data_IF_084936710247
#
_entry.id   IF_084936710247
#
_cell.length_a   1.000
_cell.length_b   1.000
_cell.length_c   1.000
_cell.angle_alpha   90.00
_cell.angle_beta   90.00
_cell.angle_gamma   90.00
#
_symmetry.space_group_name_H-M   'P 1'
#
loop_
_entity.id
_entity.type
_entity.pdbx_description
1 polymer ?
#
# COMPACT_ATOMS: atom_id res chain seq x y z
N UNK A 1 -6.00 -19.09 15.80
CA UNK A 1 -5.51 -17.34 14.87
C UNK A 1 -6.39 -16.52 14.50
N UNK A 2 -6.14 -15.33 14.86
CA UNK A 2 -6.45 -14.05 14.12
C UNK A 2 -6.61 -14.41 12.68
N UNK A 3 -7.65 -13.16 11.91
CA UNK A 3 -7.68 -13.49 10.35
C UNK A 3 -6.48 -12.85 10.14
N UNK A 4 -5.78 -11.80 10.44
CA UNK A 4 -4.91 -10.64 10.63
C UNK A 4 -3.83 -11.69 10.38
N UNK A 5 -3.25 -12.19 11.58
CA UNK A 5 -2.10 -12.94 11.98
C UNK A 5 -2.11 -14.44 10.64
N UNK A 6 -3.10 -15.01 10.39
CA UNK A 6 -3.30 -15.96 9.13
C UNK A 6 -2.95 -15.16 7.85
N UNK A 7 -3.12 -14.03 7.57
CA UNK A 7 -2.92 -13.10 6.11
C UNK A 7 -1.53 -12.85 6.00
N UNK A 8 -0.90 -12.38 7.47
CA UNK A 8 0.58 -12.44 7.37
C UNK A 8 1.34 -13.38 7.38
N UNK A 9 0.83 -14.85 7.99
CA UNK A 9 1.64 -16.40 7.83
C UNK A 9 1.27 -16.25 6.48
N UNK A 10 0.83 -16.22 5.16
CA UNK A 10 0.62 -16.76 4.07
C UNK A 10 1.59 -15.37 3.08
N UNK A 11 1.80 -13.97 3.42
CA UNK A 11 2.85 -13.30 2.80
C UNK A 11 3.90 -13.75 3.29
N UNK A 12 4.24 -14.11 4.63
CA UNK A 12 5.75 -14.20 5.13
C UNK A 12 6.50 -15.53 4.99
N UNK A 13 5.31 -16.53 4.57
CA UNK A 13 5.53 -17.68 4.34
C UNK A 13 5.37 -18.13 2.33
N UNK A 14 5.15 -17.21 1.59
CA UNK A 14 4.85 -17.31 0.46
C UNK A 14 4.22 -17.93 -0.05
N UNK A 15 2.75 -18.45 0.97
CA UNK A 15 2.05 -19.45 0.46
C UNK A 15 1.01 -18.92 -0.61
N UNK A 16 0.63 -19.77 -1.45
CA UNK A 16 -0.61 -19.74 -2.40
C UNK A 16 -1.57 -19.69 -1.98
N UNK A 17 -2.97 -19.75 -2.41
CA UNK A 17 -4.14 -20.18 -1.54
C UNK A 17 -3.69 -21.54 -1.64
N UNK A 18 -4.14 -22.34 -2.49
CA UNK A 18 -4.08 -24.06 -1.98
C UNK A 18 -2.97 -24.53 -1.33
N UNK A 19 -1.93 -24.10 -1.22
CA UNK A 19 -1.23 -24.21 0.17
C UNK A 19 -1.48 -23.96 1.09
N UNK A 20 -1.81 -23.00 1.66
CA UNK A 20 -2.58 -22.65 2.75
C UNK A 20 -3.89 -23.28 2.88
N UNK A 21 -4.63 -23.72 2.36
CA UNK A 21 -5.74 -24.68 2.29
C UNK A 21 -5.63 -25.85 3.12
N UNK A 22 -4.22 -26.24 1.85
CA UNK A 22 -3.80 -27.63 1.97
C UNK A 22 -3.61 -28.23 3.50
N UNK A 23 -2.73 -26.72 4.21
CA UNK A 23 -2.00 -26.71 5.12
C UNK A 23 -2.91 -27.11 6.28
N UNK A 24 -4.21 -25.77 6.33
CA UNK A 24 -5.57 -25.97 7.21
C UNK A 24 -6.12 -27.10 7.30
N UNK A 25 -6.34 -27.96 6.10
CA UNK A 25 -7.14 -29.14 5.93
C UNK A 25 -6.15 -29.98 7.11
N UNK A 26 -4.48 -30.43 7.13
CA UNK A 26 -4.18 -31.63 7.70
C UNK A 26 -4.07 -30.86 8.98
N UNK A 27 -3.65 -29.74 9.19
CA UNK A 27 -4.08 -29.58 10.97
C UNK A 27 -4.95 -29.86 11.25
N UNK A 28 -6.10 -29.46 10.62
CA UNK A 28 -7.79 -29.93 11.14
C UNK A 28 -7.95 -31.69 11.26
N UNK A 29 -7.22 -32.63 10.26
CA UNK A 29 -6.86 -34.06 9.90
C UNK A 29 -6.68 -34.23 11.39
N UNK A 30 -5.98 -33.79 12.40
CA UNK A 30 -5.11 -33.95 13.71
C UNK A 30 -6.00 -32.70 14.70
N UNK A 31 -7.11 -32.54 14.50
CA UNK A 31 -8.20 -32.17 15.49
C UNK A 31 -7.89 -30.81 15.72
N UNK A 32 -7.11 -30.00 15.22
CA UNK A 32 -6.85 -28.61 15.37
C UNK A 32 -7.12 -27.94 14.90
N UNK A 33 -8.52 -26.71 15.06
CA UNK A 33 -8.91 -25.80 14.08
C UNK A 33 -8.74 -24.49 14.18
N UNK A 34 -7.33 -24.74 13.97
CA UNK A 34 -6.40 -22.95 14.47
C UNK A 34 -6.80 -22.06 13.61
N UNK A 35 -6.44 -22.83 11.87
CA UNK A 35 -6.34 -21.66 11.27
C UNK A 35 -8.08 -21.39 10.65
N UNK A 36 -8.23 -19.95 10.40
CA UNK A 36 -9.07 -19.69 9.69
C UNK A 36 -9.70 -20.04 8.52
N UNK A 37 -10.82 -20.25 7.83
CA UNK A 37 -11.09 -20.55 6.44
C UNK A 37 -10.18 -19.33 5.70
N UNK A 38 -10.00 -19.92 4.19
CA UNK A 38 -9.65 -18.62 3.36
C UNK A 38 -10.61 -17.70 3.25
N UNK A 39 -12.08 -17.72 2.74
CA UNK A 39 -12.73 -16.76 3.11
C UNK A 39 -12.55 -15.41 3.97
N UNK A 40 -12.28 -15.84 5.05
CA UNK A 40 -12.13 -15.00 6.05
C UNK A 40 -10.83 -14.31 5.66
N UNK A 41 -9.90 -14.83 5.72
CA UNK A 41 -8.30 -14.45 5.10
C UNK A 41 -8.39 -13.52 3.94
N UNK A 42 -9.64 -13.68 2.98
CA UNK A 42 -9.94 -13.03 1.92
C UNK A 42 -10.19 -12.04 2.07
N UNK A 43 -11.40 -11.51 3.01
CA UNK A 43 -11.81 -10.32 3.26
C UNK A 43 -11.32 -9.81 4.04
N UNK A 44 -10.22 -10.14 5.31
CA UNK A 44 -8.83 -8.86 5.76
C UNK A 44 -8.43 -8.83 4.91
N UNK A 45 -7.76 -9.06 4.10
CA UNK A 45 -7.00 -8.61 2.54
C UNK A 45 -7.50 -7.80 1.81
N UNK A 46 -9.05 -7.57 1.69
CA UNK A 46 -9.94 -6.91 0.79
C UNK A 46 -9.68 -5.35 1.82
N UNK A 47 -10.17 -5.59 2.86
CA UNK A 47 -10.11 -4.56 3.75
C UNK A 47 -8.53 -3.99 3.87
N UNK A 48 -7.53 -4.36 3.76
CA UNK A 48 -6.08 -3.65 3.40
C UNK A 48 -5.84 -3.24 1.90
N UNK A 49 -6.70 -3.12 1.40
CA UNK A 49 -6.86 -2.25 -0.56
C UNK A 49 -7.29 -1.03 -0.21
N UNK A 50 -6.73 0.15 -0.74
CA UNK A 50 -6.94 1.66 -0.63
C UNK A 50 -7.53 1.88 -1.79
N UNK A 51 -9.16 2.96 -1.83
CA UNK A 51 -10.23 3.16 -2.97
C UNK A 51 -9.41 3.43 -4.10
N UNK A 52 -10.68 3.71 -5.02
CA UNK A 52 -9.96 4.66 -6.39
C UNK A 52 -9.07 4.21 -7.03
N UNK A 53 -8.60 2.67 -6.88
CA UNK A 53 -7.42 1.98 -7.98
C UNK A 53 -7.78 2.16 -9.38
N UNK A 54 -6.99 2.63 -10.49
CA UNK A 54 -7.39 2.85 -11.33
C UNK A 54 -6.18 1.41 -12.49
N UNK A 55 -6.51 0.71 -13.08
CA UNK A 55 -6.03 -1.18 -12.87
C UNK A 55 -6.26 -0.61 -14.94
N UNK A 56 -4.99 -0.86 -15.65
CA UNK A 56 -5.15 -0.96 -16.98
C UNK A 56 -3.98 -2.23 -16.96
N UNK A 57 -4.13 -2.27 -18.65
CA UNK A 57 -2.66 -3.56 -19.25
C UNK A 57 -1.70 -3.02 -18.85
N UNK A 58 -1.75 -1.78 -19.46
CA UNK A 58 -0.16 -1.37 -19.68
C UNK A 58 0.27 -0.28 -17.70
N UNK A 59 -0.69 -0.01 -16.87
CA UNK A 59 0.12 0.55 -15.58
C UNK A 59 -1.20 0.12 -14.41
N UNK A 60 -0.93 0.86 -13.49
CA UNK A 60 -1.76 0.59 -12.34
C UNK A 60 -1.86 1.85 -11.60
N UNK A 61 -2.27 2.68 -10.62
CA UNK A 61 -2.23 3.65 -10.23
C UNK A 61 -3.26 3.54 -8.87
N UNK A 62 -3.09 4.42 -7.72
CA UNK A 62 -3.63 4.99 -6.56
C UNK A 62 -3.72 6.13 -6.00
N UNK A 63 -5.10 6.81 -6.48
CA UNK A 63 -5.37 8.02 -5.78
C UNK A 63 -4.13 8.77 -4.84
N UNK A 64 -3.50 9.72 -4.74
CA UNK A 64 -2.69 10.19 -3.79
C UNK A 64 -3.45 10.22 -2.50
N UNK A 65 -4.30 11.03 -2.10
CA UNK A 65 -5.01 11.24 -1.24
C UNK A 65 -5.58 9.60 -0.68
N UNK A 66 -6.21 8.88 -1.23
CA UNK A 66 -7.06 7.66 -0.98
C UNK A 66 -5.58 7.27 -0.11
N UNK A 67 -4.61 6.84 -0.92
CA UNK A 67 -3.52 5.74 -0.56
C UNK A 67 -3.03 6.54 0.84
N UNK A 68 -2.51 7.81 1.11
CA UNK A 68 -1.84 8.33 2.26
C UNK A 68 -3.10 7.99 3.23
N UNK A 69 -4.54 8.68 3.16
CA UNK A 69 -5.21 8.33 3.85
C UNK A 69 -5.23 6.88 4.51
N UNK A 70 -5.95 5.85 3.78
CA UNK A 70 -5.71 4.58 3.74
C UNK A 70 -4.52 4.24 4.89
N UNK A 71 -3.25 4.71 4.54
CA UNK A 71 -2.16 3.84 4.73
C UNK A 71 -2.14 5.31 6.59
N UNK A 72 -2.59 5.96 6.56
CA UNK A 72 -2.84 6.76 8.01
C UNK A 72 -3.78 6.00 9.29
N UNK A 73 -5.39 5.59 8.58
CA UNK A 73 -5.39 4.59 8.70
C UNK A 73 -5.25 3.55 9.72
N UNK A 74 -4.86 2.74 8.94
CA UNK A 74 -4.14 1.21 9.32
C UNK A 74 -2.90 1.50 10.41
N UNK A 75 -2.27 2.69 10.11
CA UNK A 75 -1.11 3.06 11.12
C UNK A 75 -1.90 3.06 12.62
N UNK A 76 -2.83 3.68 12.42
CA UNK A 76 -3.66 4.47 13.69
C UNK A 76 -4.43 3.57 14.28
N UNK A 77 -5.08 2.49 13.71
CA UNK A 77 -5.41 1.35 14.13
C UNK A 77 -4.78 0.28 14.79
N UNK A 78 -3.24 0.12 14.56
CA UNK A 78 -2.59 -0.40 15.41
C UNK A 78 -1.76 0.00 16.30
N UNK A 79 -1.89 1.28 16.08
CA UNK A 79 -0.93 1.69 17.90
C UNK A 79 -2.44 2.26 18.75
N UNK A 80 -1.78 2.06 20.23
CA UNK A 80 -2.82 2.16 21.28
C UNK A 80 -2.32 3.92 21.56
N UNK A 81 -3.28 4.58 20.97
CA UNK A 81 -3.35 6.09 21.50
C UNK A 81 -4.53 6.92 21.63
N UNK A 82 -4.47 7.73 23.07
CA UNK A 82 -5.47 8.43 23.49
C UNK A 82 -5.25 9.77 23.22
N UNK A 83 -5.90 10.35 22.08
CA UNK A 83 -5.91 11.47 21.38
C UNK A 83 -6.98 12.73 22.20
N UNK A 84 -7.07 13.68 21.86
CA UNK A 84 -8.04 14.55 22.73
C UNK A 84 -8.77 14.98 21.14
N UNK A 85 -10.02 15.52 21.18
CA UNK A 85 -10.95 16.00 19.75
C UNK A 85 -10.55 17.17 19.43
N UNK A 86 -10.32 17.00 18.23
CA UNK A 86 -9.84 17.83 17.42
C UNK A 86 -8.32 17.92 17.38
N UNK A 87 -7.24 17.24 17.87
CA UNK A 87 -5.77 16.63 17.44
C UNK A 87 -5.47 16.99 16.28
N UNK A 88 -4.40 17.53 16.02
CA UNK A 88 -4.01 17.88 14.93
C UNK A 88 -2.98 16.65 14.57
N UNK A 89 -2.82 15.74 13.76
CA UNK A 89 -2.09 14.63 13.41
C UNK A 89 -1.00 15.00 12.33
N UNK A 90 0.10 14.66 12.25
CA UNK A 90 1.06 14.53 10.82
C UNK A 90 1.75 13.20 10.82
N UNK A 91 1.05 12.77 9.74
CA UNK A 91 1.83 11.97 8.99
C UNK A 91 3.28 12.28 7.99
N UNK A 92 4.32 12.15 8.58
CA UNK A 92 5.92 12.52 7.32
C UNK A 92 6.05 11.21 7.30
N UNK A 93 6.18 11.21 5.33
CA UNK A 93 6.50 10.16 4.75
C UNK A 93 7.78 10.80 3.76
N UNK A 94 8.39 9.59 3.18
CA UNK A 94 8.84 9.52 2.37
C UNK A 94 8.78 9.23 0.76
N UNK A 95 8.91 9.42 -0.65
CA UNK A 95 8.22 8.71 -1.92
C UNK A 95 9.54 8.86 -2.80
N UNK A 96 9.45 8.30 -3.46
CA UNK A 96 10.13 8.35 -4.50
C UNK A 96 9.76 7.23 -5.90
N UNK A 97 10.75 7.23 -6.92
CA UNK A 97 10.56 6.66 -8.19
C UNK A 97 11.47 5.94 -8.38
N UNK A 98 11.46 4.71 -8.92
CA UNK A 98 12.71 3.99 -9.53
C UNK A 98 12.17 2.92 -11.24
N UNK A 99 13.15 2.43 -11.52
CA UNK A 99 13.25 1.68 -12.94
C UNK A 99 13.95 0.91 -12.70
N UNK A 100 12.89 -0.42 -13.02
CA UNK A 100 14.00 -1.90 -13.46
C UNK A 100 13.28 -2.57 -14.88
N UNK A 101 14.54 -3.08 -15.59
CA UNK A 101 14.76 -3.82 -16.97
C UNK A 101 14.76 -5.32 -16.72
N UNK A 102 14.48 -5.74 -17.63
CA UNK A 102 14.85 -7.22 -17.74
C UNK A 102 13.28 -8.25 -17.07
N UNK A 103 12.19 -7.53 -17.38
CA UNK A 103 11.16 -8.45 -16.83
C UNK A 103 10.93 -9.13 -17.37
N UNK A 104 10.37 -10.26 -17.65
CA UNK A 104 9.61 -11.61 -17.93
C UNK A 104 8.60 -10.99 -19.07
N UNK A 105 8.61 -11.20 -20.54
CA UNK A 105 7.73 -10.63 -20.87
C UNK A 105 6.76 -11.52 -21.22
N UNK A 106 5.40 -11.13 -21.33
CA UNK A 106 4.27 -12.21 -21.88
C UNK A 106 3.70 -11.37 -22.96
N UNK A 107 2.96 -12.63 -23.75
CA UNK A 107 2.88 -12.80 -24.93
C UNK A 107 1.10 -12.45 -25.60
N UNK A 108 1.01 -11.23 -24.35
CA UNK A 108 -0.58 -10.66 -24.07
C UNK A 108 -0.79 -9.66 -24.83
N UNK A 109 -1.64 -9.76 -25.88
CA UNK A 109 -1.90 -8.83 -26.58
C UNK A 109 -2.55 -7.51 -25.89
N UNK A 110 -1.88 -6.36 -26.45
CA UNK A 110 -2.55 -5.27 -25.64
C UNK A 110 -3.36 -4.64 -26.42
N UNK A 111 -4.27 -3.89 -25.99
CA UNK A 111 -5.88 -3.75 -26.55
C UNK A 111 -5.51 -2.19 -27.67
N UNK A 112 -5.14 -2.03 -28.84
CA UNK A 112 -5.03 -1.35 -29.51
C UNK A 112 -5.37 0.12 -29.75
N UNK A 113 -4.07 0.77 -29.83
CA UNK A 113 -3.91 2.07 -30.06
C UNK A 113 -2.83 2.62 -30.78
N UNK A 114 -2.20 2.68 -31.99
CA UNK A 114 -1.44 3.21 -33.19
C UNK A 114 0.17 3.57 -32.78
N UNK A 115 0.79 2.28 -33.25
CA UNK A 115 1.65 2.25 -33.44
C UNK A 115 3.39 2.80 -32.35
N UNK A 116 2.72 2.30 -31.24
CA UNK A 116 3.86 1.99 -30.19
C UNK A 116 3.86 0.65 -29.87
N UNK A 117 5.26 0.07 -30.06
CA UNK A 117 5.75 -1.07 -29.53
C UNK A 117 5.87 -1.20 -27.83
N UNK A 118 4.40 -1.69 -27.26
CA UNK A 118 4.49 -1.67 -25.82
C UNK A 118 4.89 -3.18 -25.73
N UNK A 119 6.01 -2.98 -24.80
CA UNK A 119 6.62 -3.79 -23.57
C UNK A 119 6.49 -4.03 -22.03
N UNK A 120 6.29 -5.44 -21.54
CA UNK A 120 6.30 -5.34 -20.74
C UNK A 120 7.71 -5.40 -19.91
N UNK A 121 8.89 -5.45 -20.74
CA UNK A 121 10.36 -5.90 -20.33
C UNK A 121 10.56 -5.19 -19.34
N UNK A 122 9.74 -4.04 -19.03
CA UNK A 122 10.32 -2.43 -18.09
C UNK A 122 9.28 -2.39 -17.28
N UNK A 123 9.24 -1.96 -16.22
CA UNK A 123 8.48 -1.15 -15.19
C UNK A 123 9.06 -0.20 -14.51
N UNK A 124 8.09 0.85 -14.08
CA UNK A 124 8.44 2.06 -13.44
C UNK A 124 7.45 2.47 -12.58
N UNK A 125 8.31 2.34 -11.33
CA UNK A 125 7.16 2.54 -10.18
C UNK A 125 7.67 3.87 -9.32
N UNK A 126 6.64 4.43 -8.89
CA UNK A 126 6.39 5.08 -7.42
C UNK A 126 6.00 4.94 -6.28
N UNK A 127 6.87 4.95 -5.16
CA UNK A 127 6.33 4.48 -4.33
C UNK A 127 6.60 4.99 -2.81
N UNK A 128 5.89 5.46 -2.03
CA UNK A 128 5.54 6.20 -0.93
C UNK A 128 5.81 5.33 1.06
N UNK A 129 7.07 5.79 1.49
CA UNK A 129 7.07 4.84 2.84
C UNK A 129 6.82 6.23 3.84
N UNK A 130 5.83 5.96 4.84
CA UNK A 130 5.50 6.47 5.77
C UNK A 130 6.84 6.25 6.63
N UNK A 131 6.81 7.65 7.30
CA UNK A 131 8.24 7.38 8.45
C UNK A 131 7.70 7.67 9.71
N UNK A 132 7.12 8.44 9.95
CA UNK A 132 6.64 9.04 11.51
C UNK A 132 4.94 9.63 11.50
N UNK A 133 4.69 9.55 12.33
CA UNK A 133 3.12 10.11 13.38
C UNK A 133 3.53 11.50 14.08
N UNK A 134 3.02 12.27 14.09
CA UNK A 134 3.26 13.11 15.07
C UNK A 134 1.70 13.69 15.76
N UNK A 135 1.74 14.64 16.40
CA UNK A 135 0.78 15.20 17.43
C UNK A 135 1.65 16.79 17.60
N UNK A 136 0.58 17.89 17.25
CA UNK A 136 0.97 18.91 17.49
C UNK A 136 2.68 19.56 17.62
N UNK A 137 3.31 20.07 18.71
CA UNK A 137 4.66 20.65 18.29
C UNK A 137 5.46 19.51 18.87
N UNK A 138 5.68 18.88 17.44
CA UNK A 138 6.72 17.18 17.75
C UNK A 138 6.83 16.51 18.59
N UNK A 139 5.72 15.87 19.13
CA UNK A 139 5.31 14.86 19.63
C UNK A 139 5.30 13.66 19.17
N UNK A 140 6.19 12.45 18.61
CA UNK A 140 6.33 11.51 17.91
C UNK A 140 5.50 10.26 18.55
N UNK A 141 4.28 9.87 18.35
CA UNK A 141 3.32 9.18 18.33
C UNK A 141 3.38 7.61 18.00
N UNK A 142 4.17 7.39 16.72
CA UNK A 142 4.52 6.15 15.83
C UNK A 142 5.60 6.42 15.32
N UNK A 143 6.35 5.71 14.36
CA UNK A 143 8.25 5.71 13.61
C UNK A 143 7.89 4.49 13.78
N UNK A 144 8.45 4.44 12.18
CA UNK A 144 8.35 3.12 11.36
C UNK A 144 10.08 2.80 11.47
N UNK A 145 10.10 2.01 12.51
CA UNK A 145 11.72 1.04 13.33
C UNK A 145 12.38 0.54 11.97
N UNK A 146 11.53 0.51 10.67
CA UNK A 146 12.13 -0.25 9.26
C UNK A 146 11.81 0.53 8.21
N UNK A 147 12.26 2.10 7.87
CA UNK A 147 12.13 2.83 6.98
C UNK A 147 12.71 2.19 5.62
N UNK A 148 13.65 1.64 5.24
CA UNK A 148 14.03 1.55 4.24
C UNK A 148 13.42 -0.55 3.51
N UNK A 149 12.85 -1.27 4.68
CA UNK A 149 12.17 -2.49 4.18
C UNK A 149 11.30 -1.85 3.08
N UNK A 150 11.19 -2.92 2.04
CA UNK A 150 10.18 -3.41 1.24
C UNK A 150 8.14 -3.29 2.05
N UNK A 151 8.43 -3.73 3.36
CA UNK A 151 7.31 -4.10 3.60
C UNK A 151 6.01 -2.86 3.73
N UNK A 152 7.36 -1.72 4.10
CA UNK A 152 6.82 -0.50 4.25
C UNK A 152 6.26 0.73 2.83
N UNK A 153 7.10 -0.27 1.86
CA UNK A 153 6.75 0.24 0.50
C UNK A 153 5.77 0.34 -0.17
N UNK A 154 4.47 1.56 -0.17
CA UNK A 154 3.53 1.28 -0.35
C UNK A 154 3.35 1.79 -2.11
N UNK A 155 2.68 1.33 -2.90
CA UNK A 155 3.08 1.51 -4.37
C UNK A 155 2.02 2.60 -4.22
N UNK A 156 2.46 3.86 -5.15
CA UNK A 156 1.67 4.84 -5.60
C UNK A 156 1.28 4.11 -7.11
N UNK A 157 2.06 3.98 -8.30
CA UNK A 157 2.20 4.02 -9.51
C UNK A 157 2.66 2.77 -10.26
N UNK A 158 2.32 2.21 -11.24
CA UNK A 158 3.60 1.34 -11.68
C UNK A 158 2.85 1.10 -13.14
N UNK A 159 4.13 1.66 -14.13
CA UNK A 159 3.87 1.50 -15.49
C UNK A 159 4.68 0.75 -16.44
N UNK A 160 4.05 -0.16 -17.24
CA UNK A 160 5.44 -0.99 -18.43
C UNK A 160 6.06 0.12 -19.17
N UNK A 161 6.96 0.46 -18.81
CA UNK A 161 7.83 1.80 -19.78
C UNK A 161 9.20 1.58 -19.05
N UNK A 162 10.19 1.86 -20.27
CA UNK A 162 12.00 2.25 -19.80
C UNK A 162 11.82 3.48 -19.09
N UNK A 163 12.56 3.51 -18.22
CA UNK A 163 12.76 4.55 -17.34
C UNK A 163 13.57 5.55 -18.58
N UNK A 164 13.43 6.96 -18.14
CA UNK A 164 13.83 8.08 -19.04
C UNK A 164 13.51 9.28 -18.76
N UNK A 165 14.56 10.33 -18.82
CA UNK A 165 14.83 11.40 -18.02
C UNK A 165 13.39 12.32 -17.90
N UNK A 166 12.79 12.52 -19.21
CA UNK A 166 11.67 12.70 -19.30
C UNK A 166 10.47 12.20 -18.53
N UNK A 167 10.55 11.06 -18.44
CA UNK A 167 9.50 10.24 -17.52
C UNK A 167 9.63 10.32 -16.45
N UNK A 168 10.99 10.49 -15.63
CA UNK A 168 11.04 11.20 -14.61
C UNK A 168 10.73 12.17 -13.93
N UNK A 169 10.94 13.22 -14.80
CA UNK A 169 10.63 14.32 -14.84
C UNK A 169 9.15 15.04 -14.41
N UNK A 170 8.42 14.16 -15.83
CA UNK A 170 6.95 14.43 -15.86
C UNK A 170 6.52 13.54 -14.34
N UNK A 171 6.67 12.69 -14.23
CA UNK A 171 6.12 11.97 -13.26
C UNK A 171 6.35 12.26 -11.59
N UNK A 172 7.53 13.00 -11.38
CA UNK A 172 8.21 13.83 -10.32
C UNK A 172 7.02 15.30 -9.93
N UNK A 173 6.71 15.77 -11.49
CA UNK A 173 5.77 17.02 -11.59
C UNK A 173 4.88 17.08 -11.17
N UNK A 174 4.19 15.32 -11.39
CA UNK A 174 3.02 15.16 -11.11
C UNK A 174 2.47 14.54 -9.99
N UNK A 175 3.36 14.31 -9.19
CA UNK A 175 3.20 13.93 -8.14
C UNK A 175 3.67 14.80 -6.90
N UNK A 176 4.44 15.61 -6.82
CA UNK A 176 4.42 16.89 -6.63
C UNK A 176 3.25 17.70 -6.30
N UNK A 177 2.78 17.61 -7.51
CA UNK A 177 0.93 18.48 -7.30
C UNK A 177 0.33 18.21 -7.05
N UNK A 178 0.14 16.59 -6.86
CA UNK A 178 -1.08 15.75 -6.27
C UNK A 178 -0.53 16.50 -4.93
N UNK A 179 0.66 16.29 -4.24
CA UNK A 179 1.42 16.80 -3.14
C UNK A 179 0.50 17.68 -2.41
N UNK A 180 1.42 19.77 -3.36
CA UNK A 180 0.56 20.15 -2.95
C UNK A 180 -1.10 20.16 -3.10
N UNK A 181 -1.81 19.53 -3.60
CA UNK A 181 -3.73 19.60 -3.53
C UNK A 181 -3.83 18.63 -2.21
N UNK A 182 -3.08 18.03 -1.29
CA UNK A 182 -3.38 16.94 -0.20
C UNK A 182 -4.63 17.88 0.65
N UNK A 183 -5.46 17.58 1.27
CA UNK A 183 -6.17 17.98 1.91
C UNK A 183 -6.12 17.21 3.71
N UNK A 184 -6.91 18.15 4.21
CA UNK A 184 -6.95 17.36 5.55
C UNK A 184 -7.99 16.16 5.66
N UNK A 185 -7.51 15.19 6.86
CA UNK A 185 -8.21 13.96 6.46
C UNK A 185 -9.38 14.17 7.81
N UNK A 186 -10.36 13.82 7.99
CA UNK A 186 -10.82 13.47 9.60
C UNK A 186 -10.88 11.85 10.02
N UNK A 187 -10.45 11.84 10.94
CA UNK A 187 -10.15 10.53 11.13
C UNK A 187 -10.86 9.95 13.02
N UNK A 188 -11.29 8.85 13.12
CA UNK A 188 -11.64 8.59 14.31
C UNK A 188 -10.68 7.60 15.21
N UNK A 189 -10.30 7.95 16.02
CA UNK A 189 -9.04 7.34 17.21
C UNK A 189 -10.48 7.06 18.71
N UNK A 190 -10.19 6.05 18.85
CA UNK A 190 -10.79 5.31 20.43
C UNK A 190 -12.42 6.30 20.42
N UNK A 191 -12.91 6.61 19.75
CA UNK A 191 -14.13 7.35 19.53
C UNK A 191 -14.04 8.99 19.28
N UNK A 192 -12.96 9.24 19.49
CA UNK A 192 -12.73 10.98 19.11
C UNK A 192 -12.44 11.24 17.83
N UNK A 193 -12.41 12.42 17.54
CA UNK A 193 -12.19 13.25 16.23
C UNK A 193 -10.75 14.03 16.15
N UNK A 194 -9.88 13.77 15.13
CA UNK A 194 -8.99 13.79 15.14
C UNK A 194 -8.51 14.40 13.41
N UNK A 195 -8.08 15.44 13.14
CA UNK A 195 -7.44 16.24 11.79
C UNK A 195 -5.94 15.48 11.64
N UNK A 196 -6.29 15.04 10.17
CA UNK A 196 -4.26 14.29 9.71
C UNK A 196 -4.11 15.24 8.55
N UNK A 197 -3.03 15.49 9.03
CA UNK A 197 -2.46 16.38 8.11
C UNK A 197 -1.32 15.23 7.45
N UNK A 198 -0.68 15.96 6.07
CA UNK A 198 -0.07 14.79 5.58
C UNK A 198 1.27 15.90 5.14
N UNK A 199 2.72 15.48 5.09
CA UNK A 199 3.74 16.05 4.97
C UNK A 199 4.81 14.93 4.20
#
# INVERSE_FOLDING_TARGET
MPTEQALALIRDAQLSKHQYEAFRNAVKDFEYDILPPYYKVFIAKKECYPDKMVITERSARVDLQCLVDHTAKRILEDIDIDVEDNTELLLVSKWGCDGAFGQSEYNQKYVRGDNQETSDSSIYMVSMVPLLFRTGFDSTIWNNDLPSSTRWCRPIYFEFVKESAEKVFDVSNKITNKISQLKKTEVTISGKIALLNTT
#
